data_IF_083835909602
#
_entry.id   IF_083835909602
#
_cell.length_a   1.000
_cell.length_b   1.000
_cell.length_c   1.000
_cell.angle_alpha   90.00
_cell.angle_beta   90.00
_cell.angle_gamma   90.00
#
_symmetry.space_group_name_H-M   'P 1'
#
loop_
_entity.id
_entity.type
_entity.pdbx_description
1 polymer ?
#
# COMPACT_ATOMS: atom_id res chain seq x y z
N UNK A 1 3.81 10.14 7.44
CA UNK A 1 3.45 11.10 7.27
C UNK A 1 1.58 11.67 8.17
N UNK A 2 0.33 11.26 7.06
CA UNK A 2 -0.22 11.85 6.96
C UNK A 2 -1.17 10.78 7.61
N UNK A 3 -0.95 9.44 7.84
CA UNK A 3 -1.81 8.50 8.86
C UNK A 3 -1.49 8.82 10.35
N UNK A 4 -0.27 9.43 10.39
CA UNK A 4 -0.02 10.02 12.30
C UNK A 4 -0.93 11.04 12.18
N UNK A 5 -1.19 11.78 11.56
CA UNK A 5 -1.97 13.47 11.20
C UNK A 5 -2.98 12.71 11.88
N UNK A 6 -3.81 12.36 10.81
CA UNK A 6 -5.41 12.05 10.42
C UNK A 6 -5.58 10.82 12.00
N UNK A 7 -4.92 10.14 12.34
CA UNK A 7 -5.21 8.99 13.59
C UNK A 7 -6.25 9.01 13.96
N UNK A 8 -7.04 9.65 14.80
CA UNK A 8 -7.43 9.98 15.63
C UNK A 8 -9.25 9.96 14.76
N UNK A 9 -9.30 9.99 13.47
CA UNK A 9 -10.70 10.54 12.75
C UNK A 9 -10.89 8.41 12.23
N UNK A 10 -9.80 7.73 12.03
CA UNK A 10 -10.46 6.39 11.81
C UNK A 10 -11.45 6.01 12.81
N UNK A 11 -12.32 5.64 12.71
CA UNK A 11 -13.61 4.42 13.49
C UNK A 11 -14.49 5.74 13.61
N UNK A 12 -14.37 7.36 13.66
CA UNK A 12 -14.81 8.56 14.12
C UNK A 12 -15.75 9.15 12.34
N UNK A 13 -14.23 9.73 11.45
CA UNK A 13 -15.01 10.04 10.48
C UNK A 13 -14.61 9.55 9.19
N UNK A 14 -13.71 8.79 9.24
CA UNK A 14 -13.50 7.36 8.05
C UNK A 14 -13.51 6.18 8.85
N UNK A 15 -14.58 5.45 8.23
CA UNK A 15 -14.85 3.72 8.27
C UNK A 15 -13.81 3.15 7.32
N UNK A 16 -13.11 2.68 7.95
CA UNK A 16 -11.87 2.16 7.02
C UNK A 16 -12.44 0.38 6.88
N UNK A 17 -12.71 -0.24 5.47
CA UNK A 17 -13.01 -1.90 5.91
C UNK A 17 -11.46 -2.71 4.80
N UNK A 18 -10.92 -3.79 5.59
CA UNK A 18 -10.06 -4.65 5.18
C UNK A 18 -10.25 -5.36 4.05
N UNK A 19 -9.22 -4.56 3.00
CA UNK A 19 -9.28 -5.26 1.56
C UNK A 19 -7.99 -5.30 1.01
N UNK A 20 -7.66 -6.81 1.45
CA UNK A 20 -6.00 -6.69 1.36
C UNK A 20 -5.83 -7.66 -0.25
N UNK A 21 -6.98 -7.73 -1.53
CA UNK A 21 -6.87 -7.90 -2.61
C UNK A 21 -6.46 -7.03 -3.43
N UNK A 22 -6.72 -6.13 -3.90
CA UNK A 22 -6.43 -4.88 -4.51
C UNK A 22 -6.84 -3.16 -3.91
N UNK A 23 -5.88 -2.28 -4.66
CA UNK A 23 -6.63 -0.90 -3.89
C UNK A 23 -5.05 0.07 -4.24
N UNK A 24 -4.98 1.30 -3.79
CA UNK A 24 -3.89 2.23 -4.20
C UNK A 24 -3.19 1.81 -3.26
N UNK A 25 -2.83 0.78 -2.28
CA UNK A 25 -1.64 0.55 -1.51
C UNK A 25 -0.58 -0.38 -2.08
N UNK A 26 -1.16 -1.22 -3.47
CA UNK A 26 -0.57 -1.98 -4.38
C UNK A 26 0.25 -1.38 -5.54
N UNK A 27 0.19 -0.17 -5.75
CA UNK A 27 1.29 0.25 -7.07
C UNK A 27 2.03 1.58 -6.34
N UNK A 28 1.63 1.89 -4.84
CA UNK A 28 2.42 2.71 -3.85
C UNK A 28 3.57 1.94 -3.84
N UNK A 29 3.88 0.34 -3.85
CA UNK A 29 5.14 -0.45 -3.61
C UNK A 29 5.72 0.03 -4.90
N UNK A 30 5.15 0.49 -6.40
CA UNK A 30 6.34 0.51 -7.14
C UNK A 30 6.02 1.98 -7.94
N UNK A 31 5.68 2.78 -7.53
CA UNK A 31 6.00 4.18 -7.46
C UNK A 31 4.57 4.82 -8.69
N UNK A 32 3.54 3.83 -8.44
CA UNK A 32 2.29 3.91 -9.09
C UNK A 32 2.61 4.09 -10.83
N UNK A 33 3.65 3.44 -10.86
CA UNK A 33 3.90 3.36 -12.52
C UNK A 33 3.43 1.87 -13.07
N UNK A 34 2.35 2.36 -13.93
CA UNK A 34 1.65 1.17 -14.68
C UNK A 34 2.64 1.05 -15.79
N UNK A 35 3.11 1.19 -16.40
CA UNK A 35 4.10 1.27 -17.37
C UNK A 35 5.25 0.16 -17.27
N UNK A 36 5.05 -0.35 -16.08
CA UNK A 36 6.63 -1.58 -15.77
C UNK A 36 6.01 -2.60 -16.23
N UNK A 37 7.14 -3.83 -16.33
CA UNK A 37 6.39 -4.88 -16.82
C UNK A 37 5.90 -5.59 -15.69
N UNK A 38 4.84 -6.65 -15.85
CA UNK A 38 4.13 -7.47 -14.95
C UNK A 38 5.26 -7.40 -13.49
N UNK A 39 6.46 -8.25 -14.69
CA UNK A 39 7.69 -9.30 -13.36
C UNK A 39 8.25 -7.71 -12.61
N UNK A 40 8.52 -6.66 -13.78
CA UNK A 40 9.15 -5.60 -12.58
C UNK A 40 8.65 -5.26 -11.29
N UNK A 41 7.05 -5.26 -11.72
CA UNK A 41 6.34 -4.78 -10.70
C UNK A 41 5.95 -5.49 -9.75
N UNK A 42 6.17 -6.76 -9.80
CA UNK A 42 6.23 -8.04 -8.70
C UNK A 42 7.54 -7.97 -7.88
N UNK A 43 8.58 -7.54 -8.61
CA UNK A 43 10.05 -7.82 -8.17
C UNK A 43 9.97 -6.68 -7.11
N UNK A 44 9.68 -5.24 -7.26
CA UNK A 44 9.05 -4.39 -6.48
C UNK A 44 7.89 -4.80 -5.22
N UNK A 45 7.27 -5.16 -5.31
CA UNK A 45 6.21 -5.57 -4.39
C UNK A 45 7.43 -6.69 -3.49
N UNK A 46 8.31 -7.06 -4.08
CA UNK A 46 8.34 -8.10 -2.97
C UNK A 46 9.90 -8.02 -2.36
N UNK A 47 10.03 -7.08 -2.66
CA UNK A 47 11.73 -6.11 -2.42
C UNK A 47 10.84 -4.91 -1.16
N UNK A 48 9.59 -4.62 -1.48
CA UNK A 48 9.03 -4.27 -0.04
C UNK A 48 8.84 -4.78 1.03
N UNK A 49 8.75 -6.03 1.19
CA UNK A 49 8.64 -6.90 2.10
C UNK A 49 9.95 -7.20 3.63
N UNK A 50 9.30 -6.77 4.60
CA UNK A 50 10.09 -6.48 5.67
C UNK A 50 9.54 -8.27 6.43
N UNK A 51 10.32 -8.83 5.99
CA UNK A 51 10.23 -10.36 6.36
C UNK A 51 10.78 -10.01 8.46
N UNK A 52 9.92 -11.51 8.64
CA UNK A 52 10.03 -11.87 9.90
C UNK A 52 11.82 -12.15 10.09
N UNK A 53 12.12 -12.26 10.87
CA UNK A 53 13.76 -13.08 11.43
C UNK A 53 13.52 -13.86 12.31
#
# INVERSE_FOLDING_TARGET
>A
ALFNQYNAWFGQRWFVLPGPTYGGYEPAAFGNDWSLPADVRRARKQQALELAR
#
